data_IF_100430980543
#
_entry.id   IF_100430980543
#
_cell.length_a   1.000
_cell.length_b   1.000
_cell.length_c   1.000
_cell.angle_alpha   90.00
_cell.angle_beta   90.00
_cell.angle_gamma   90.00
#
_symmetry.space_group_name_H-M   'P 1'
#
loop_
_entity.id
_entity.type
_entity.pdbx_description
1 polymer ?
#
# COMPACT_ATOMS: atom_id res chain seq x y z
N UNK A 1 26.68 -8.49 -20.29
CA UNK A 1 26.37 -9.51 -19.56
C UNK A 1 26.58 -9.04 -18.15
N UNK A 2 24.77 -8.69 -17.79
CA UNK A 2 24.22 -7.91 -16.71
C UNK A 2 22.81 -8.13 -16.06
N UNK A 3 22.24 -9.33 -16.82
CA UNK A 3 20.75 -9.95 -17.03
C UNK A 3 20.39 -11.47 -16.39
N UNK A 4 21.31 -11.85 -15.92
CA UNK A 4 20.91 -12.91 -15.34
C UNK A 4 21.28 -12.92 -14.09
N UNK A 5 21.70 -11.76 -12.95
CA UNK A 5 22.02 -11.56 -11.38
C UNK A 5 20.94 -11.86 -10.81
N UNK A 6 19.08 -11.32 -11.34
CA UNK A 6 18.45 -10.83 -10.72
C UNK A 6 16.98 -12.12 -10.93
N UNK A 7 17.37 -13.12 -11.52
CA UNK A 7 16.34 -14.11 -11.00
C UNK A 7 16.83 -15.31 -10.40
N UNK A 8 18.09 -15.24 -9.35
CA UNK A 8 18.19 -16.38 -8.64
C UNK A 8 18.00 -15.98 -7.21
N UNK A 9 17.28 -14.58 -6.91
CA UNK A 9 16.60 -14.21 -5.44
C UNK A 9 15.42 -14.69 -4.79
N UNK A 10 14.62 -15.39 -6.00
CA UNK A 10 13.00 -16.06 -5.80
C UNK A 10 13.30 -17.73 -5.35
N UNK A 11 14.22 -18.48 -5.32
CA UNK A 11 14.31 -19.70 -4.96
C UNK A 11 13.98 -19.74 -3.28
N UNK A 12 12.64 -20.02 -2.99
CA UNK A 12 12.37 -20.90 -2.11
C UNK A 12 11.46 -20.57 -0.95
N UNK A 13 10.37 -20.35 -0.81
CA UNK A 13 8.99 -20.84 -0.35
C UNK A 13 8.21 -21.14 -1.31
N UNK A 14 8.47 -22.70 -1.05
CA UNK A 14 7.21 -23.78 -2.04
C UNK A 14 6.19 -23.26 -0.76
N UNK A 15 5.32 -22.39 0.02
CA UNK A 15 3.90 -23.19 0.77
C UNK A 15 3.06 -24.25 0.49
N UNK A 16 4.04 -25.43 0.20
CA UNK A 16 3.94 -26.50 0.28
C UNK A 16 1.77 -26.81 1.20
N UNK A 17 1.16 -25.68 0.85
CA UNK A 17 -0.53 -26.32 1.21
C UNK A 17 -0.85 -27.72 1.57
N UNK A 18 -0.28 -28.34 1.87
CA UNK A 18 -0.60 -29.70 2.53
C UNK A 18 -1.81 -29.55 3.14
N UNK A 19 -3.14 -29.36 2.37
CA UNK A 19 -4.28 -29.34 3.13
C UNK A 19 -5.04 -30.82 3.80
N UNK A 20 -4.89 -30.80 5.07
CA UNK A 20 -4.80 -31.68 6.38
C UNK A 20 -6.32 -32.64 5.33
N UNK A 21 -5.47 -33.70 5.20
CA UNK A 21 -6.10 -34.70 4.53
C UNK A 21 -7.18 -35.60 5.53
N UNK A 22 -7.91 -34.62 6.41
CA UNK A 22 -8.83 -34.89 7.18
C UNK A 22 -9.69 -33.18 7.88
N UNK A 23 -10.78 -33.35 7.81
CA UNK A 23 -11.59 -32.51 8.47
C UNK A 23 -11.00 -32.20 10.03
N UNK A 24 -10.25 -31.03 10.07
CA UNK A 24 -9.78 -30.40 11.65
C UNK A 24 -10.70 -31.08 12.84
N UNK A 25 -11.86 -30.83 12.46
CA UNK A 25 -12.76 -31.15 13.60
C UNK A 25 -14.01 -31.90 12.88
N UNK A 26 -14.56 -33.07 13.99
CA UNK A 26 -16.06 -33.63 13.81
C UNK A 26 -17.03 -32.71 13.45
N UNK A 27 -17.94 -33.13 12.77
CA UNK A 27 -19.57 -32.72 12.51
C UNK A 27 -19.79 -32.02 14.29
N UNK A 28 -19.84 -32.82 14.85
CA UNK A 28 -20.85 -32.64 16.08
C UNK A 28 -19.27 -31.70 17.02
N UNK A 29 -17.78 -31.57 17.06
CA UNK A 29 -17.19 -30.43 17.67
C UNK A 29 -17.32 -29.17 17.00
N UNK A 30 -17.53 -29.10 15.66
CA UNK A 30 -17.61 -28.37 14.97
C UNK A 30 -19.59 -27.19 15.37
N UNK A 31 -20.16 -28.49 15.49
CA UNK A 31 -21.21 -27.65 16.21
C UNK A 31 -21.31 -26.84 17.60
N UNK A 32 -20.57 -28.13 18.61
CA UNK A 32 -20.21 -26.97 19.49
C UNK A 32 -19.66 -25.57 19.46
N UNK A 33 -18.75 -25.57 18.37
CA UNK A 33 -17.82 -24.11 18.36
C UNK A 33 -18.42 -23.50 17.92
N UNK A 34 -19.35 -23.64 17.10
CA UNK A 34 -20.78 -22.92 16.63
C UNK A 34 -22.01 -22.01 17.78
N UNK A 35 -22.25 -23.02 18.40
CA UNK A 35 -23.16 -23.05 19.73
C UNK A 35 -22.06 -22.15 20.62
N UNK A 36 -21.51 -22.41 20.58
CA UNK A 36 -20.58 -21.49 22.06
C UNK A 36 -20.49 -20.00 21.38
N UNK A 37 -19.64 -19.72 20.09
CA UNK A 37 -19.69 -18.37 19.59
C UNK A 37 -21.36 -17.98 19.19
N UNK A 38 -22.05 -18.27 19.27
CA UNK A 38 -23.44 -18.01 19.33
C UNK A 38 -24.39 -17.62 20.86
N UNK A 39 -23.77 -18.27 22.04
CA UNK A 39 -23.87 -17.97 23.40
C UNK A 39 -23.01 -16.71 23.16
N UNK A 40 -21.50 -16.54 23.35
CA UNK A 40 -21.16 -15.57 23.35
C UNK A 40 -21.73 -14.02 22.92
N UNK A 41 -22.16 -14.50 21.83
CA UNK A 41 -23.35 -13.39 20.93
C UNK A 41 -24.12 -12.88 21.97
N UNK A 42 -24.93 -13.85 22.18
CA UNK A 42 -26.08 -13.90 23.08
C UNK A 42 -25.89 -12.90 24.34
N UNK A 43 -24.98 -13.74 24.78
CA UNK A 43 -24.61 -12.92 26.09
C UNK A 43 -24.21 -11.44 25.45
N UNK A 44 -23.57 -10.72 25.13
CA UNK A 44 -23.27 -9.57 24.15
C UNK A 44 -25.27 -8.83 23.93
N UNK A 45 -25.35 -9.55 23.29
CA UNK A 45 -26.55 -8.55 23.09
C UNK A 45 -27.76 -9.32 23.76
N UNK A 46 -27.58 -9.61 25.19
CA UNK A 46 -28.42 -9.14 26.73
C UNK A 46 -27.83 -8.07 26.97
N UNK A 47 -26.27 -8.30 27.27
CA UNK A 47 -25.71 -7.30 28.29
C UNK A 47 -26.30 -5.45 27.69
N UNK A 48 -26.04 -5.82 25.91
CA UNK A 48 -26.71 -4.27 25.53
C UNK A 48 -28.15 -4.17 25.61
N UNK A 49 -29.09 -4.90 25.66
CA UNK A 49 -30.37 -4.79 26.02
C UNK A 49 -30.61 -4.55 27.59
N UNK A 50 -29.88 -4.75 28.30
CA UNK A 50 -29.73 -3.92 29.86
C UNK A 50 -29.25 -2.80 30.26
N UNK A 51 -28.03 -2.74 29.05
CA UNK A 51 -27.94 -1.23 29.19
C UNK A 51 -28.75 -0.14 28.75
N UNK A 52 -29.56 -0.25 27.53
CA UNK A 52 -29.97 0.10 27.18
C UNK A 52 -31.57 0.48 28.03
N UNK A 53 -31.39 0.31 29.07
CA UNK A 53 -32.99 -0.29 29.90
C UNK A 53 -33.50 -0.60 29.14
N UNK A 54 -33.70 -1.57 28.09
CA UNK A 54 -35.12 -2.28 27.85
C UNK A 54 -35.55 -3.32 28.67
N UNK A 55 -34.01 -4.01 29.70
CA UNK A 55 -34.36 -4.73 30.49
C UNK A 55 -34.25 -4.45 32.45
N UNK A 56 -34.26 -2.83 31.98
CA UNK A 56 -33.91 -2.26 33.36
C UNK A 56 -35.20 -1.26 33.56
N UNK A 57 -35.72 -1.47 34.74
CA UNK A 57 -36.67 -0.17 34.59
C UNK A 57 -35.98 1.07 35.74
N UNK A 58 -34.63 1.32 34.99
CA UNK A 58 -34.02 3.15 35.86
C UNK A 58 -34.68 3.87 35.14
N UNK A 59 -35.51 4.94 35.94
CA UNK A 59 -36.01 6.59 35.52
C UNK A 59 -34.66 7.49 35.56
N UNK A 60 -35.09 7.93 34.08
CA UNK A 60 -33.65 8.69 33.55
C UNK A 60 -33.42 9.86 34.78
N UNK A 61 -32.55 9.49 35.17
CA UNK A 61 -31.45 10.86 36.08
C UNK A 61 -31.04 11.89 35.43
N UNK A 62 -31.59 13.02 35.67
CA UNK A 62 -30.81 14.52 35.14
C UNK A 62 -29.43 14.13 35.41
N UNK A 63 -27.97 14.08 34.33
CA UNK A 63 -27.16 13.21 34.68
C UNK A 63 -26.06 15.14 34.61
N UNK A 64 -25.11 15.34 35.46
CA UNK A 64 -24.82 16.18 34.59
C UNK A 64 -23.44 16.23 34.13
N UNK A 65 -22.53 16.84 33.42
CA UNK A 65 -21.65 16.57 32.12
C UNK A 65 -20.48 15.84 32.94
N UNK A 66 -20.30 16.50 34.20
CA UNK A 66 -19.22 15.88 35.44
C UNK A 66 -19.37 13.92 35.27
N UNK A 67 -20.62 14.05 35.76
CA UNK A 67 -20.93 12.65 35.98
C UNK A 67 -20.73 11.73 34.35
N UNK A 68 -21.21 12.31 33.64
CA UNK A 68 -21.12 11.32 32.30
C UNK A 68 -19.97 10.91 31.85
N UNK A 69 -18.52 12.65 32.21
CA UNK A 69 -17.27 12.11 32.21
C UNK A 69 -16.74 11.02 32.96
N UNK A 70 -17.62 10.70 34.23
CA UNK A 70 -17.13 9.39 35.26
C UNK A 70 -17.35 8.62 34.83
N UNK A 71 -18.76 8.45 34.34
CA UNK A 71 -18.98 7.35 33.76
C UNK A 71 -18.19 6.06 32.63
N UNK A 72 -18.50 7.53 31.48
CA UNK A 72 -17.31 7.19 30.60
C UNK A 72 -15.69 6.58 30.94
N UNK A 73 -15.50 7.12 31.89
CA UNK A 73 -14.17 6.66 31.93
C UNK A 73 -14.67 5.20 33.36
N UNK A 74 -15.37 5.11 34.28
CA UNK A 74 -15.52 3.90 34.65
C UNK A 74 -16.11 2.59 33.31
N UNK A 75 -17.04 3.19 32.46
CA UNK A 75 -17.30 2.13 31.22
C UNK A 75 -15.52 1.78 30.87
N UNK A 76 -14.64 2.54 30.33
CA UNK A 76 -13.27 2.04 30.05
C UNK A 76 -12.73 1.75 30.85
N UNK A 77 -12.69 1.56 32.25
CA UNK A 77 -11.86 0.66 32.95
C UNK A 77 -12.83 -0.29 33.40
N UNK A 78 -13.68 -0.57 32.66
CA UNK A 78 -14.52 -1.94 33.08
C UNK A 78 -14.23 -2.23 31.83
N UNK A 79 -14.09 -2.05 30.85
CA UNK A 79 -13.94 -2.83 29.24
C UNK A 79 -12.95 -3.01 29.25
N UNK A 80 -11.55 -2.23 29.55
CA UNK A 80 -10.23 -3.17 29.75
C UNK A 80 -10.13 -3.65 30.89
N UNK A 81 -11.03 -3.66 31.83
CA UNK A 81 -10.82 -5.04 32.78
C UNK A 81 -11.47 -6.07 32.33
N UNK A 82 -12.54 -6.22 32.13
CA UNK A 82 -13.07 -7.60 31.19
C UNK A 82 -12.37 -7.58 29.65
N UNK A 83 -11.76 -7.00 28.77
CA UNK A 83 -10.76 -7.53 27.91
C UNK A 83 -9.49 -8.32 28.70
N UNK A 84 -8.88 -7.80 29.94
CA UNK A 84 -7.87 -8.53 30.15
C UNK A 84 -8.25 -9.61 30.94
N UNK A 85 -9.32 -9.58 31.62
CA UNK A 85 -9.58 -10.84 32.51
C UNK A 85 -10.36 -12.27 31.33
N UNK A 86 -10.81 -11.91 29.63
CA UNK A 86 -11.04 -12.88 28.77
C UNK A 86 -9.90 -13.24 28.26
N UNK A 87 -9.00 -12.72 27.99
CA UNK A 87 -7.54 -12.70 27.84
C UNK A 87 -6.73 -13.63 28.49
N UNK A 88 -6.86 -13.53 29.93
CA UNK A 88 -6.39 -13.91 31.20
C UNK A 88 -7.01 -15.79 31.39
N UNK A 89 -8.49 -15.66 31.19
CA UNK A 89 -9.17 -16.89 31.41
C UNK A 89 -8.69 -17.57 29.71
N UNK A 90 -8.82 -17.19 28.58
CA UNK A 90 -8.59 -17.78 27.32
C UNK A 90 -7.25 -18.51 27.37
N UNK A 91 -5.83 -17.49 27.77
CA UNK A 91 -4.79 -17.64 27.62
C UNK A 91 -4.26 -18.64 28.32
N UNK A 92 -5.14 -18.86 30.00
CA UNK A 92 -4.98 -20.50 30.69
C UNK A 92 -5.11 -21.44 30.16
N UNK A 93 -6.85 -21.45 29.45
CA UNK A 93 -7.53 -22.51 28.88
C UNK A 93 -6.52 -23.36 27.60
N UNK A 94 -5.90 -22.17 26.63
CA UNK A 94 -5.26 -22.69 25.77
C UNK A 94 -3.68 -23.15 25.99
N UNK A 95 -3.11 -22.85 27.03
CA UNK A 95 -1.39 -22.64 27.54
C UNK A 95 -1.80 -24.20 27.89
N UNK A 96 -2.96 -24.65 28.81
CA UNK A 96 -2.77 -25.89 29.63
C UNK A 96 -2.34 -27.16 28.34
N UNK A 97 -3.08 -27.58 27.29
CA UNK A 97 -3.50 -27.94 26.63
C UNK A 97 -2.44 -27.83 25.57
N UNK A 98 -1.64 -26.73 24.98
CA UNK A 98 -0.53 -26.68 24.34
C UNK A 98 0.32 -27.25 25.05
N UNK A 99 0.69 -27.08 26.60
CA UNK A 99 1.69 -28.10 26.84
C UNK A 99 2.17 -28.87 27.10
N UNK A 100 0.90 -29.89 27.50
CA UNK A 100 0.91 -31.62 27.24
C UNK A 100 0.82 -31.40 26.36
N UNK A 101 0.29 -31.18 25.18
CA UNK A 101 0.62 -31.39 23.41
C UNK A 101 2.20 -31.80 23.10
N UNK A 102 2.76 -30.94 23.82
CA UNK A 102 4.39 -30.88 23.54
C UNK A 102 5.03 -32.11 24.49
N UNK A 103 5.27 -31.78 26.02
CA UNK A 103 5.95 -31.95 26.67
C UNK A 103 4.90 -33.27 27.62
N UNK A 104 3.89 -33.20 27.68
CA UNK A 104 3.12 -34.37 28.54
C UNK A 104 3.43 -36.15 28.09
N UNK A 105 3.48 -36.23 27.06
CA UNK A 105 4.32 -37.44 26.29
C UNK A 105 2.70 -38.25 26.21
N UNK A 106 3.06 -39.83 27.15
CA UNK A 106 2.08 -40.96 27.27
C UNK A 106 1.31 -40.12 28.44
N UNK A 107 1.33 -39.26 29.39
CA UNK A 107 0.44 -38.43 30.22
C UNK A 107 -0.53 -37.60 29.50
N UNK A 108 -0.65 -36.84 28.60
CA UNK A 108 -1.44 -36.46 27.38
C UNK A 108 -2.78 -37.16 26.88
N UNK A 109 -3.64 -36.47 27.01
CA UNK A 109 -5.30 -37.49 26.46
C UNK A 109 -4.76 -36.98 25.14
N UNK A 110 -5.47 -38.08 24.43
CA UNK A 110 -5.85 -38.65 22.61
C UNK A 110 -5.80 -37.14 22.17
N UNK A 111 -6.68 -36.43 22.64
CA UNK A 111 -7.19 -35.03 21.91
C UNK A 111 -6.09 -34.40 22.53
N UNK A 112 -5.43 -34.43 23.38
CA UNK A 112 -4.23 -33.10 23.38
C UNK A 112 -2.49 -33.89 22.40
N UNK A 113 -2.81 -35.12 22.15
CA UNK A 113 -1.89 -35.69 21.39
C UNK A 113 -1.87 -35.18 20.10
N UNK A 114 -3.12 -35.06 19.61
CA UNK A 114 -3.49 -34.55 18.42
C UNK A 114 -3.72 -33.17 17.74
N UNK A 115 -3.00 -32.75 19.19
CA UNK A 115 -2.58 -31.05 19.04
C UNK A 115 -1.64 -30.72 18.21
N UNK A 116 -0.23 -31.72 18.62
CA UNK A 116 1.38 -31.55 18.35
C UNK A 116 1.57 -31.01 17.15
N UNK A 117 0.59 -32.41 15.52
CA UNK A 117 1.01 -31.40 14.15
C UNK A 117 0.79 -30.42 14.07
N UNK A 118 -0.62 -29.56 14.15
CA UNK A 118 -1.29 -28.84 14.60
C UNK A 118 -0.26 -27.44 14.95
N UNK A 119 -0.13 -27.60 16.19
CA UNK A 119 0.92 -26.78 16.95
C UNK A 119 2.62 -26.75 16.00
N UNK A 120 2.94 -28.15 15.68
CA UNK A 120 4.04 -27.85 14.84
C UNK A 120 4.06 -26.87 13.08
N UNK A 121 2.69 -27.48 12.78
CA UNK A 121 2.47 -26.33 11.10
C UNK A 121 1.92 -24.72 11.95
N UNK A 122 1.46 -24.59 12.71
CA UNK A 122 0.50 -22.99 13.29
C UNK A 122 2.50 -22.52 13.05
N UNK A 123 3.37 -23.06 14.24
CA UNK A 123 4.55 -22.37 14.66
C UNK A 123 5.82 -22.36 13.14
N UNK A 124 5.21 -23.36 12.11
CA UNK A 124 6.21 -23.71 10.67
C UNK A 124 5.89 -21.74 10.20
N UNK A 125 4.42 -21.96 10.20
CA UNK A 125 3.59 -20.67 9.23
C UNK A 125 4.24 -19.47 9.90
N UNK A 126 4.31 -19.07 11.57
CA UNK A 126 4.35 -18.07 12.12
C UNK A 126 5.88 -17.60 11.70
N UNK A 127 6.60 -18.35 11.70
CA UNK A 127 8.39 -18.43 11.37
C UNK A 127 8.50 -17.51 10.05
N UNK A 128 7.66 -18.67 9.21
CA UNK A 128 7.73 -18.03 7.56
C UNK A 128 6.94 -16.53 7.71
N UNK A 129 5.70 -16.33 8.34
CA UNK A 129 5.16 -14.96 8.75
C UNK A 129 6.34 -13.63 9.54
N UNK A 130 6.72 -14.27 10.39
CA UNK A 130 8.07 -12.74 10.78
C UNK A 130 8.93 -12.98 9.63
N UNK A 131 9.19 -13.73 9.35
CA UNK A 131 10.24 -13.51 7.90
C UNK A 131 9.90 -12.63 6.63
N UNK A 132 8.65 -13.02 6.41
CA UNK A 132 8.21 -12.26 5.37
C UNK A 132 8.15 -10.73 5.93
N UNK A 133 7.38 -10.57 7.29
CA UNK A 133 7.18 -9.45 7.56
C UNK A 133 8.16 -8.62 7.81
N UNK A 134 9.55 -9.00 7.99
CA UNK A 134 10.36 -8.54 8.47
C UNK A 134 11.12 -7.75 6.77
N UNK A 135 11.26 -9.00 6.00
CA UNK A 135 11.39 -8.77 4.33
C UNK A 135 10.54 -7.54 3.86
N UNK A 136 9.23 -7.52 4.52
CA UNK A 136 8.18 -6.23 4.30
C UNK A 136 8.41 -4.97 4.71
N UNK A 137 9.18 -4.88 5.95
CA UNK A 137 9.40 -3.69 6.65
C UNK A 137 10.80 -3.04 6.40
N UNK A 138 11.71 -4.22 5.64
CA UNK A 138 13.29 -3.92 5.27
C UNK A 138 13.04 -3.30 3.94
N UNK A 139 12.46 -3.63 2.85
CA UNK A 139 11.67 -3.41 1.82
C UNK A 139 11.26 -1.77 1.68
N UNK A 140 10.27 -1.55 2.47
CA UNK A 140 9.35 -0.17 2.96
C UNK A 140 10.44 0.80 3.54
N UNK A 141 11.37 0.79 3.94
CA UNK A 141 12.78 1.25 4.84
C UNK A 141 13.64 1.44 3.68
N UNK A 142 13.91 0.86 2.38
CA UNK A 142 14.91 0.99 1.56
C UNK A 142 13.81 1.90 0.12
N UNK A 143 12.55 1.32 0.28
CA UNK A 143 11.57 2.26 -0.55
C UNK A 143 12.09 3.98 0.05
N UNK A 144 11.41 4.20 1.73
CA UNK A 144 11.60 5.45 1.81
C UNK A 144 13.09 5.81 1.83
N UNK A 145 14.03 5.16 1.74
CA UNK A 145 14.93 6.08 1.65
C UNK A 145 14.97 6.62 0.08
N UNK A 146 15.27 5.64 -1.24
CA UNK A 146 15.30 5.46 -2.28
C UNK A 146 14.02 7.12 -2.61
N UNK A 147 12.92 7.39 -2.34
CA UNK A 147 12.17 8.18 -1.91
C UNK A 147 12.06 9.81 -2.09
N UNK A 148 13.31 9.81 -0.50
CA UNK A 148 13.66 10.59 -0.30
C UNK A 148 15.17 11.40 -0.50
N UNK A 149 15.74 10.36 -1.45
CA UNK A 149 16.78 10.64 -2.47
C UNK A 149 16.50 11.40 -3.44
N UNK A 150 15.43 10.49 -4.18
CA UNK A 150 14.32 11.11 -5.33
C UNK A 150 14.03 12.62 -5.00
N UNK A 151 13.69 12.82 -3.77
CA UNK A 151 12.68 13.96 -3.65
C UNK A 151 14.06 14.92 -3.67
N UNK A 152 15.08 15.43 -3.04
CA UNK A 152 16.35 15.89 -2.90
C UNK A 152 16.69 16.31 -3.91
N UNK A 153 17.26 14.93 -5.05
CA UNK A 153 17.25 15.21 -6.47
C UNK A 153 16.46 15.47 -7.54
N UNK A 154 15.46 15.55 -7.22
CA UNK A 154 14.57 16.01 -8.29
C UNK A 154 13.96 17.78 -7.88
N UNK A 155 14.05 18.24 -6.61
CA UNK A 155 14.60 19.40 -6.21
C UNK A 155 15.40 19.86 -6.53
N UNK A 156 16.64 19.48 -6.82
CA UNK A 156 17.99 19.80 -7.41
C UNK A 156 18.25 19.86 -8.38
N UNK A 157 17.34 19.43 -9.08
CA UNK A 157 17.22 19.18 -10.84
C UNK A 157 16.45 20.35 -10.88
N UNK A 158 15.41 20.36 -10.52
CA UNK A 158 13.86 21.89 -10.69
C UNK A 158 15.05 23.23 -10.23
N UNK A 159 15.73 23.19 -9.69
CA UNK A 159 16.95 24.41 -9.02
C UNK A 159 17.70 24.35 -10.02
N UNK A 160 18.37 23.56 -10.91
CA UNK A 160 19.43 23.86 -11.85
C UNK A 160 18.36 24.01 -13.20
N UNK A 161 17.49 23.45 -13.71
CA UNK A 161 16.67 23.37 -14.75
C UNK A 161 16.59 25.06 -14.84
N UNK A 162 16.17 25.38 -13.72
CA UNK A 162 15.23 27.07 -13.29
C UNK A 162 16.62 28.01 -13.91
N UNK A 163 17.78 27.81 -13.10
CA UNK A 163 19.33 28.32 -13.29
C UNK A 163 19.56 28.42 -14.68
N UNK A 164 19.26 27.57 -15.15
CA UNK A 164 19.85 27.60 -17.01
C UNK A 164 19.08 27.84 -17.49
N UNK A 165 17.41 28.16 -17.10
CA UNK A 165 16.84 28.81 -18.45
C UNK A 165 17.42 30.34 -17.34
N UNK A 166 17.01 30.57 -16.61
CA UNK A 166 17.51 32.18 -16.32
C UNK A 166 19.21 32.66 -16.95
N UNK A 167 19.84 31.71 -16.66
CA UNK A 167 21.12 32.02 -17.84
C UNK A 167 21.42 32.29 -19.22
N UNK A 168 20.30 30.98 -19.61
CA UNK A 168 20.02 31.04 -21.44
C UNK A 168 19.52 32.19 -21.62
N UNK A 169 18.41 33.09 -21.26
CA UNK A 169 17.60 34.08 -21.14
C UNK A 169 18.52 35.39 -20.82
N UNK A 170 19.69 35.48 -20.24
CA UNK A 170 20.54 36.68 -19.44
C UNK A 170 21.33 36.81 -21.20
N UNK A 171 21.92 35.62 -21.63
CA UNK A 171 22.88 35.02 -22.51
C UNK A 171 22.17 35.51 -24.01
N UNK A 172 20.96 35.54 -24.23
CA UNK A 172 20.16 35.61 -25.33
C UNK A 172 19.82 37.18 -24.91
N UNK A 173 19.57 37.90 -24.19
CA UNK A 173 19.22 39.41 -24.29
C UNK A 173 20.83 39.76 -24.18
N UNK A 174 22.09 39.52 -23.22
CA UNK A 174 23.33 39.88 -23.67
C UNK A 174 24.10 40.24 -25.38
N UNK A 175 22.93 38.35 -26.24
CA UNK A 175 23.48 38.90 -27.43
C UNK A 175 22.72 39.65 -28.22
N UNK A 176 21.25 40.14 -28.14
CA UNK A 176 20.69 40.99 -28.76
C UNK A 176 21.46 42.81 -28.02
N UNK A 177 22.10 42.87 -26.96
CA UNK A 177 22.48 43.79 -26.29
C UNK A 177 23.72 44.29 -27.11
N UNK A 178 24.40 43.35 -27.41
CA UNK A 178 25.74 43.40 -28.38
C UNK A 178 25.47 43.66 -29.31
N UNK A 179 24.94 43.51 -30.21
CA UNK A 179 24.16 44.11 -31.64
C UNK A 179 24.11 45.49 -31.43
N UNK A 180 25.26 46.23 -31.75
CA UNK A 180 25.34 48.14 -31.55
C UNK A 180 24.27 48.56 -32.70
N UNK A 181 24.11 47.85 -34.23
CA UNK A 181 23.69 48.31 -35.09
C UNK A 181 22.46 47.91 -35.17
N UNK A 182 21.00 49.12 -35.17
CA UNK A 182 20.13 49.06 -35.11
C UNK A 182 19.12 47.97 -36.01
N UNK A 183 19.49 48.44 -36.96
CA UNK A 183 19.05 47.61 -38.61
C UNK A 183 19.21 45.76 -38.43
N UNK A 184 19.82 45.69 -37.77
CA UNK A 184 20.88 43.91 -37.46
C UNK A 184 20.04 43.97 -36.54
N UNK A 185 19.26 44.25 -35.35
CA UNK A 185 18.67 43.90 -34.09
C UNK A 185 16.87 43.86 -35.08
N UNK A 186 16.49 44.98 -35.44
CA UNK A 186 15.16 44.32 -36.12
C UNK A 186 15.13 43.45 -37.29
N UNK A 187 16.25 43.36 -37.99
CA UNK A 187 16.10 41.80 -38.89
C UNK A 187 16.38 40.59 -38.13
N UNK A 188 16.95 40.74 -36.80
CA UNK A 188 16.86 39.19 -36.43
C UNK A 188 15.80 39.16 -35.21
N UNK A 189 14.91 40.70 -34.68
CA UNK A 189 13.52 40.54 -34.22
C UNK A 189 12.65 39.79 -35.18
N UNK A 190 12.59 40.27 -36.66
CA UNK A 190 11.78 39.61 -37.46
C UNK A 190 12.07 38.26 -37.76
N UNK A 191 13.20 37.81 -38.35
CA UNK A 191 13.90 36.41 -38.06
C UNK A 191 13.31 35.58 -37.07
N UNK A 192 13.22 35.72 -36.06
CA UNK A 192 12.61 35.50 -34.82
C UNK A 192 11.45 35.38 -34.55
N UNK A 193 10.52 36.23 -35.06
CA UNK A 193 9.14 36.21 -35.42
C UNK A 193 8.64 35.02 -36.70
N UNK A 194 9.51 35.03 -37.96
CA UNK A 194 9.38 34.32 -38.97
C UNK A 194 9.60 32.65 -38.14
N UNK A 195 10.37 32.49 -37.43
CA UNK A 195 10.80 31.59 -37.01
C UNK A 195 9.66 30.51 -35.97
N UNK A 196 9.19 31.46 -35.36
CA UNK A 196 7.80 30.87 -34.25
C UNK A 196 6.91 30.93 -35.40
N UNK A 197 6.44 31.74 -36.18
CA UNK A 197 5.15 31.02 -36.96
C UNK A 197 5.68 29.91 -37.62
N UNK A 198 6.61 29.78 -38.32
CA UNK A 198 7.21 28.60 -39.11
C UNK A 198 6.93 27.61 -38.47
N UNK A 199 7.54 27.34 -36.62
CA UNK A 199 7.35 26.37 -35.99
C UNK A 199 5.60 26.06 -35.30
N UNK A 200 4.88 27.24 -35.77
CA UNK A 200 3.66 26.70 -35.64
C UNK A 200 2.91 26.04 -36.68
N UNK A 201 3.21 26.74 -37.75
CA UNK A 201 2.91 25.67 -39.13
C UNK A 201 3.21 24.09 -39.06
N UNK A 202 4.82 23.82 -38.67
CA UNK A 202 4.84 23.00 -38.60
C UNK A 202 4.22 21.98 -37.74
N UNK A 203 3.77 22.14 -36.35
CA UNK A 203 3.20 21.73 -35.63
C UNK A 203 1.73 21.46 -35.71
N UNK A 204 0.97 22.51 -36.64
CA UNK A 204 0.02 22.36 -37.14
C UNK A 204 -0.41 21.55 -37.96
N UNK A 205 0.91 21.40 -39.01
CA UNK A 205 1.21 20.28 -40.01
C UNK A 205 1.26 18.76 -39.58
N UNK A 206 2.35 18.71 -38.67
CA UNK A 206 2.45 17.48 -37.89
C UNK A 206 1.18 16.87 -37.19
N UNK A 207 0.32 18.04 -36.15
CA UNK A 207 -0.60 17.05 -36.08
C UNK A 207 -1.76 16.53 -36.78
N UNK A 208 -1.74 17.57 -37.93
CA UNK A 208 -2.69 17.11 -39.04
C UNK A 208 -2.49 16.08 -39.78
N UNK A 209 -0.86 15.94 -39.89
CA UNK A 209 -0.40 14.43 -40.33
C UNK A 209 -0.56 13.15 -39.68
N UNK A 210 -0.40 13.23 -38.19
CA UNK A 210 -0.62 12.43 -37.63
C UNK A 210 -2.03 11.80 -37.34
N UNK A 211 -3.22 12.95 -36.98
CA UNK A 211 -4.58 12.66 -37.06
C UNK A 211 -5.14 12.18 -38.27
N UNK A 212 -4.60 12.31 -39.48
CA UNK A 212 -4.82 11.52 -41.29
C UNK A 212 -4.36 10.52 -40.89
N UNK A 213 -3.09 10.12 -40.46
CA UNK A 213 -3.04 8.61 -40.66
C UNK A 213 -3.07 7.62 -39.39
N UNK A 214 -3.84 8.49 -37.99
CA UNK A 214 -4.37 7.53 -37.40
C UNK A 214 -5.94 7.25 -37.98
N UNK A 215 -6.55 8.64 -38.19
CA UNK A 215 -7.67 8.44 -39.37
C UNK A 215 -7.87 7.47 -40.41
N UNK A 216 -7.17 7.23 -40.68
CA UNK A 216 -7.19 6.60 -42.72
C UNK A 216 -7.45 4.90 -42.17
N UNK A 217 -7.26 4.82 -40.94
CA UNK A 217 -7.62 3.17 -40.91
C UNK A 217 -6.12 2.18 -41.05
N UNK A 218 -5.11 3.01 -41.60
CA UNK A 218 -3.96 2.41 -41.95
C UNK A 218 -3.45 2.03 -40.53
N UNK A 219 -2.43 0.71 -40.49
CA UNK A 219 -2.13 -0.16 -38.99
C UNK A 219 -0.71 0.34 -38.87
N UNK A 220 -0.70 2.04 -38.65
CA UNK A 220 0.48 2.59 -38.03
C UNK A 220 1.42 2.02 -36.88
N UNK A 221 0.98 0.84 -36.38
CA UNK A 221 1.28 0.44 -35.41
C UNK A 221 2.60 -0.71 -35.63
N UNK A 222 1.82 -1.14 -36.96
CA UNK A 222 3.28 -1.92 -37.14
C UNK A 222 4.38 -1.71 -37.90
N UNK A 223 3.97 -0.56 -38.64
CA UNK A 223 5.44 0.32 -38.98
C UNK A 223 6.03 1.12 -38.42
N UNK A 224 7.63 1.09 -37.77
CA UNK A 224 8.10 1.77 -37.24
C UNK A 224 8.26 3.07 -37.98
N UNK A 225 8.25 3.29 -39.30
CA UNK A 225 8.27 5.10 -39.40
C UNK A 225 7.15 5.49 -39.02
N UNK A 226 6.13 4.94 -39.34
CA UNK A 226 4.67 5.81 -39.13
C UNK A 226 4.42 5.97 -37.80
N UNK A 227 4.41 4.63 -36.48
CA UNK A 227 4.52 4.67 -35.32
C UNK A 227 5.77 6.25 -34.86
N UNK A 228 6.69 6.48 -35.26
CA UNK A 228 7.62 7.07 -35.17
C UNK A 228 7.10 8.96 -34.98
N UNK A 229 6.27 8.79 -36.37
CA UNK A 229 5.45 10.01 -36.57
C UNK A 229 4.20 10.54 -35.80
N UNK A 230 3.40 9.57 -34.87
CA UNK A 230 2.30 9.31 -34.29
C UNK A 230 2.71 9.64 -33.05
N UNK A 231 3.82 8.82 -32.41
CA UNK A 231 4.08 8.82 -30.78
C UNK A 231 4.98 10.00 -30.76
N UNK A 232 6.01 10.82 -31.47
CA UNK A 232 7.03 11.14 -30.96
C UNK A 232 7.93 10.99 -30.27
N UNK A 233 9.18 10.12 -30.23
CA UNK A 233 10.34 10.30 -29.46
C UNK A 233 11.07 11.22 -29.61
N UNK A 234 10.66 12.87 -30.19
CA UNK A 234 11.49 14.03 -29.96
C UNK A 234 11.08 14.41 -28.32
N UNK A 235 11.87 14.43 -27.38
CA UNK A 235 11.90 14.59 -26.16
C UNK A 235 11.15 16.26 -26.18
N UNK A 236 10.38 15.76 -24.93
CA UNK A 236 9.61 17.65 -24.75
C UNK A 236 10.32 18.07 -23.93
N UNK A 237 11.06 19.43 -24.75
CA UNK A 237 12.22 20.09 -24.16
C UNK A 237 10.82 21.68 -23.97
N UNK A 238 10.11 21.45 -23.02
CA UNK A 238 9.37 23.18 -22.65
C UNK A 238 10.13 23.92 -21.57
#
# INVERSE_FOLDING_TARGET
>A
MVRDDLAEEMEGVEITTSEPKHPLFTEQERRILEMYDRLEELQLEIALLKARGVLSQDEPMEASEGDIKKAQQELLRAKAAYQVRNNTIEGVLVANPILKAVHAGINASPAEQDLLPLIEHRDKLSVALTGLSAKVSSTRSELMMVESEHAIKARENARLSSRMLALAEEANTQKKEDITDSKLRLQLDQLEGDVKTSRQRWRIMKGTASGTIVGSGVDWARDPKLLGIVLDDDGAEG
#
